data_IF_063695975148
#
_entry.id   IF_063695975148
#
_cell.length_a   1.000
_cell.length_b   1.000
_cell.length_c   1.000
_cell.angle_alpha   90.00
_cell.angle_beta   90.00
_cell.angle_gamma   90.00
#
_symmetry.space_group_name_H-M   'P 1'
#
loop_
_entity.id
_entity.type
_entity.pdbx_description
1 polymer ?
#
# COMPACT_ATOMS: atom_id res chain seq x y z
N UNK A 1 -8.65 0.06 -7.23
CA UNK A 1 -8.24 2.32 -7.20
C UNK A 1 -7.02 2.37 -6.91
N UNK A 2 -6.32 3.46 -7.21
CA UNK A 2 -4.96 3.91 -6.96
C UNK A 2 -5.15 5.20 -6.25
N UNK A 3 -4.81 5.75 -5.02
CA UNK A 3 -4.82 7.05 -4.96
C UNK A 3 -3.05 7.22 -4.61
N UNK A 4 -2.76 8.84 -4.96
CA UNK A 4 -1.38 9.32 -3.84
C UNK A 4 -1.31 10.32 -3.48
N UNK A 5 -0.57 9.86 -2.45
CA UNK A 5 -0.14 11.09 -1.67
C UNK A 5 0.73 11.55 -1.35
N UNK A 6 1.09 12.57 -1.03
CA UNK A 6 2.33 12.66 -0.20
C UNK A 6 2.93 12.24 1.76
N UNK A 7 3.93 12.53 2.20
CA UNK A 7 4.11 11.50 2.86
C UNK A 7 2.88 11.77 4.63
N UNK A 8 3.24 13.21 4.70
CA UNK A 8 2.64 13.75 5.74
C UNK A 8 0.84 13.45 5.32
N UNK A 9 0.46 13.73 4.56
CA UNK A 9 -1.22 13.18 4.11
C UNK A 9 -1.29 11.79 4.38
N UNK A 10 -0.64 11.03 3.83
CA UNK A 10 -0.63 9.72 4.19
C UNK A 10 -0.81 9.35 5.54
N UNK A 11 0.32 9.94 6.58
CA UNK A 11 0.66 9.86 8.41
C UNK A 11 -0.91 10.32 8.82
N UNK A 12 -1.54 11.22 8.24
CA UNK A 12 -2.70 12.08 8.85
C UNK A 12 -3.97 10.88 8.57
N UNK A 13 -3.63 10.36 7.52
CA UNK A 13 -5.00 9.20 6.96
C UNK A 13 -5.04 8.32 7.14
N UNK A 14 -3.80 7.77 7.43
CA UNK A 14 -3.57 6.17 7.52
C UNK A 14 -4.62 5.15 8.31
N UNK A 15 -5.27 5.87 8.82
CA UNK A 15 -6.74 4.95 9.67
C UNK A 15 -7.22 4.79 8.49
N UNK A 16 -7.88 6.16 7.85
CA UNK A 16 -8.84 5.90 6.50
C UNK A 16 -8.09 4.96 5.59
N UNK A 17 -7.01 5.37 5.59
CA UNK A 17 -6.52 4.45 4.05
C UNK A 17 -6.23 2.82 4.55
N UNK A 18 -5.68 2.72 5.85
CA UNK A 18 -6.15 0.98 6.05
C UNK A 18 -7.41 0.45 6.23
N UNK A 19 -8.31 1.06 6.30
CA UNK A 19 -9.64 0.69 6.07
C UNK A 19 -10.39 0.93 4.68
N UNK A 20 -9.55 1.56 3.92
CA UNK A 20 -10.05 1.81 2.23
C UNK A 20 -9.52 0.44 1.89
N UNK A 21 -7.74 0.19 2.26
CA UNK A 21 -7.53 -1.47 1.73
C UNK A 21 -8.48 -2.22 1.96
N UNK A 22 -8.70 -2.38 3.23
CA UNK A 22 -9.60 -3.21 3.66
C UNK A 22 -10.90 -3.67 3.00
N UNK A 23 -11.71 -2.81 3.15
CA UNK A 23 -13.00 -2.55 2.65
C UNK A 23 -13.51 -2.18 1.16
N UNK A 24 -12.15 -1.78 0.80
CA UNK A 24 -12.48 -1.51 -0.39
C UNK A 24 -11.75 -2.06 -1.66
N UNK A 25 -10.36 -2.37 -1.03
CA UNK A 25 -9.11 -2.54 -2.33
C UNK A 25 -8.49 -1.52 -2.23
N UNK A 26 -8.66 -0.78 -1.68
CA UNK A 26 -7.83 0.46 -2.71
C UNK A 26 -6.30 0.17 -2.43
N UNK A 27 -5.62 1.03 -3.43
CA UNK A 27 -4.29 1.31 -2.81
C UNK A 27 -3.63 2.37 -2.71
N UNK A 28 -2.97 2.77 -1.94
CA UNK A 28 -2.22 4.01 -1.91
C UNK A 28 -1.01 4.21 -1.73
N UNK A 29 -0.59 5.05 -3.22
CA UNK A 29 0.92 5.18 -3.14
C UNK A 29 1.65 6.31 -2.56
N UNK A 30 2.45 6.11 -1.48
CA UNK A 30 2.99 7.10 -0.90
C UNK A 30 4.05 7.91 -1.50
N UNK A 31 3.82 9.17 -1.37
CA UNK A 31 5.59 9.89 -1.95
C UNK A 31 5.86 11.01 -1.42
N UNK A 32 6.85 11.28 -1.88
CA UNK A 32 7.90 11.95 -0.98
C UNK A 32 8.69 12.82 -1.87
N UNK A 33 8.54 14.61 -2.07
CA UNK A 33 8.75 15.24 -2.94
C UNK A 33 8.39 14.84 -4.55
N UNK A 34 7.00 14.42 -4.89
CA UNK A 34 6.37 13.80 -6.19
C UNK A 34 7.40 12.08 -6.55
N UNK A 35 8.03 11.70 -5.48
CA UNK A 35 8.78 10.35 -6.09
C UNK A 35 8.20 9.56 -5.24
N UNK A 36 7.14 8.26 -5.76
CA UNK A 36 6.90 7.07 -5.17
C UNK A 36 7.95 6.50 -4.31
N UNK A 37 7.88 6.32 -2.85
CA UNK A 37 8.33 5.22 -1.90
C UNK A 37 7.83 4.50 -1.12
N UNK A 38 6.47 4.57 -1.06
CA UNK A 38 5.99 2.72 -0.50
C UNK A 38 4.76 3.25 -1.14
N UNK A 39 3.97 1.82 -0.79
CA UNK A 39 2.64 1.40 -1.31
C UNK A 39 1.80 0.93 0.03
N UNK A 40 1.21 1.34 0.23
CA UNK A 40 -0.22 1.01 1.49
C UNK A 40 -0.87 -0.14 0.38
N UNK A 41 -1.58 -1.35 0.88
CA UNK A 41 -2.06 -2.59 -0.42
C UNK A 41 -3.12 -3.21 0.52
N UNK A 42 -3.82 -3.59 0.22
CA UNK A 42 -4.78 -4.97 0.85
C UNK A 42 -3.74 -6.00 1.71
N UNK A 43 -3.87 -6.91 2.55
CA UNK A 43 -2.82 -7.83 2.65
C UNK A 43 -3.02 -9.12 2.36
N UNK A 44 -4.09 -9.00 1.79
CA UNK A 44 -4.77 -10.40 1.07
C UNK A 44 -4.50 -10.22 -0.61
N UNK A 45 -4.40 -8.65 -0.79
CA UNK A 45 -3.48 -8.65 -2.10
C UNK A 45 -1.94 -9.27 -2.00
N UNK A 46 -1.37 -8.64 -1.26
CA UNK A 46 0.13 -8.75 -1.03
C UNK A 46 0.20 -9.90 -1.10
N UNK A 47 -0.21 -10.81 -0.01
CA UNK A 47 -0.32 -12.22 0.16
C UNK A 47 -0.14 -12.75 -1.56
N UNK A 48 -0.90 -12.28 -1.79
CA UNK A 48 -1.02 -13.49 -3.60
C UNK A 48 -0.12 -12.84 -4.50
N UNK A 49 0.47 -11.94 -4.61
CA UNK A 49 1.83 -11.51 -4.83
C UNK A 49 2.81 -12.25 -4.73
N UNK A 50 2.72 -12.55 -3.51
CA UNK A 50 3.85 -13.11 -3.00
C UNK A 50 3.85 -15.12 -3.45
N UNK A 51 2.53 -15.57 -3.57
CA UNK A 51 2.89 -16.47 -3.77
C UNK A 51 2.43 -16.61 -5.32
N UNK A 52 2.44 -15.70 -6.14
CA UNK A 52 2.70 -15.81 -7.77
C UNK A 52 3.85 -15.12 -7.95
N UNK A 53 4.63 -14.77 -7.44
CA UNK A 53 6.34 -14.69 -7.19
C UNK A 53 7.11 -15.84 -7.32
N UNK A 54 6.44 -16.81 -6.29
CA UNK A 54 7.25 -17.68 -5.70
C UNK A 54 8.21 -17.52 -5.51
N UNK A 55 8.73 -16.87 -4.35
CA UNK A 55 9.40 -16.43 -3.82
C UNK A 55 9.54 -16.36 -2.82
N UNK A 56 8.95 -16.06 -1.74
CA UNK A 56 8.94 -15.62 -0.86
C UNK A 56 10.07 -15.03 -0.16
N UNK A 57 10.17 -15.28 -0.49
CA UNK A 57 11.44 -14.69 0.33
C UNK A 57 11.72 -13.16 0.84
N UNK A 58 10.90 -12.68 1.59
CA UNK A 58 11.18 -11.79 1.79
C UNK A 58 11.60 -11.75 2.61
N UNK A 59 12.62 -11.64 3.04
CA UNK A 59 13.48 -11.57 3.34
C UNK A 59 13.19 -11.77 4.70
N UNK A 60 13.76 -10.97 5.35
CA UNK A 60 13.78 -11.24 6.64
C UNK A 60 14.24 -10.34 6.97
#
# INVERSE_FOLDING_TARGET
>A
MEFCMGVRKAREKLGDRVNAAQYLGEHTVIERNGTPFAVLVPYEWWIEQQDQAGQGTLAP
#
